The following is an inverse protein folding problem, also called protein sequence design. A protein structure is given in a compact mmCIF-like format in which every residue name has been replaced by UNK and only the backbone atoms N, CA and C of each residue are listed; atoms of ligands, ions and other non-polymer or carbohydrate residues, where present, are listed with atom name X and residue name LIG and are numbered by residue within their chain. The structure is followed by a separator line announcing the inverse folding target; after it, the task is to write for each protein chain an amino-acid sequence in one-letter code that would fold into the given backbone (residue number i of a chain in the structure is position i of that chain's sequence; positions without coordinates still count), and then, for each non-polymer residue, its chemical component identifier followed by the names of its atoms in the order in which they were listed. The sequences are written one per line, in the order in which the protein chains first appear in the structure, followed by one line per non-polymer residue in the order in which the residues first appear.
data_IF_916045105599
#
_entry.id   IF_916045105599
#
_cell.length_a   1.000
_cell.length_b   1.000
_cell.length_c   1.000
_cell.angle_alpha   90.00
_cell.angle_beta   90.00
_cell.angle_gamma   90.00
#
_symmetry.space_group_name_H-M   'P 1'
#
loop_
_entity.id
_entity.type
_entity.pdbx_description
1 polymer ?
#
# COMPACT_ATOMS: atom_id res chain seq x y z
N UNK A 1 1.24 9.80 -6.94
CA UNK A 1 0.61 11.11 -7.77
C UNK A 1 -0.17 11.53 -6.37
N UNK A 2 0.02 12.88 -6.10
CA UNK A 2 -1.05 13.40 -4.86
C UNK A 2 -0.86 15.20 -5.56
N UNK A 3 -2.26 16.12 -5.44
CA UNK A 3 -2.71 17.41 -5.69
C UNK A 3 -1.55 18.31 -4.50
N UNK A 4 -0.59 18.95 -4.99
CA UNK A 4 0.36 19.42 -4.58
C UNK A 4 1.81 18.97 -3.80
N UNK A 5 2.05 17.53 -4.07
CA UNK A 5 3.16 16.78 -3.94
C UNK A 5 2.99 16.02 -3.00
N UNK A 6 3.48 15.09 -2.42
CA UNK A 6 4.05 14.58 -1.42
C UNK A 6 5.28 13.46 -1.11
N UNK A 7 5.80 13.27 -0.14
CA UNK A 7 6.86 12.51 -0.30
C UNK A 7 6.80 10.96 0.27
N UNK A 8 7.68 10.18 0.10
CA UNK A 8 7.28 9.00 0.10
C UNK A 8 9.29 9.11 1.01
N UNK A 9 9.29 8.22 2.22
CA UNK A 9 10.75 7.78 2.85
C UNK A 9 11.37 6.73 3.04
N UNK A 10 12.58 6.26 2.83
CA UNK A 10 13.13 5.30 2.46
C UNK A 10 13.81 5.22 3.39
N UNK A 11 14.10 3.94 4.57
CA UNK A 11 15.15 3.94 5.49
C UNK A 11 15.71 2.75 5.59
N UNK A 12 17.53 2.85 5.41
CA UNK A 12 18.15 1.55 5.69
C UNK A 12 18.99 1.31 6.79
N UNK A 13 18.71 -0.13 7.21
CA UNK A 13 19.49 -0.28 8.77
C UNK A 13 19.84 -1.87 8.18
N UNK A 14 21.22 -2.08 9.09
CA UNK A 14 21.55 -3.48 8.89
C UNK A 14 21.31 -4.19 7.66
N UNK A 15 21.08 -3.89 6.50
CA UNK A 15 20.79 -4.83 4.84
C UNK A 15 19.24 -4.98 5.23
N UNK A 16 18.45 -4.28 6.07
CA UNK A 16 16.74 -4.18 5.95
C UNK A 16 16.24 -2.66 5.29
N UNK A 17 15.31 -2.82 4.57
CA UNK A 17 14.66 -1.11 4.07
C UNK A 17 13.22 -1.22 4.78
N UNK A 18 13.01 0.04 5.10
CA UNK A 18 11.42 0.02 5.57
C UNK A 18 11.01 1.41 4.95
N UNK A 19 10.24 1.62 4.21
CA UNK A 19 9.20 2.31 3.49
C UNK A 19 8.29 3.35 3.97
N UNK A 20 8.04 4.48 3.77
CA UNK A 20 6.80 5.04 4.09
C UNK A 20 6.67 5.88 3.00
N UNK A 21 5.00 5.78 3.02
CA UNK A 21 4.37 6.08 1.42
C UNK A 21 3.24 6.49 1.72
N UNK A 22 2.79 6.95 2.80
CA UNK A 22 1.26 8.17 2.23
C UNK A 22 0.89 9.42 1.42
N UNK A 23 -0.42 9.47 1.24
CA UNK A 23 -0.94 10.58 0.25
C UNK A 23 -0.24 10.39 -1.04
N UNK A 24 -0.31 9.12 -2.00
CA UNK A 24 0.27 8.66 -2.70
C UNK A 24 -0.95 7.62 -3.49
N UNK A 25 -1.11 8.49 -4.81
CA UNK A 25 -2.18 7.78 -5.58
C UNK A 25 -1.14 7.29 -6.40
N UNK A 26 -1.84 5.63 -6.47
CA UNK A 26 -0.95 4.31 -7.57
C UNK A 26 -2.28 4.11 -8.61
N UNK A 27 -1.92 4.35 -9.51
CA UNK A 27 -2.72 3.40 -10.61
C UNK A 27 -2.29 2.55 -11.52
N UNK A 28 -3.06 1.92 -12.61
CA UNK A 28 -2.40 0.66 -13.38
C UNK A 28 -1.14 1.49 -14.23
N UNK A 29 -1.56 2.36 -14.63
CA UNK A 29 -0.79 2.80 -15.84
C UNK A 29 0.11 3.45 -15.27
N UNK A 30 -0.01 3.98 -14.08
CA UNK A 30 1.51 4.54 -13.22
C UNK A 30 2.46 3.39 -12.57
N UNK A 31 1.73 2.20 -12.23
CA UNK A 31 2.79 1.02 -12.43
C UNK A 31 3.67 0.60 -13.47
N UNK A 32 3.09 0.44 -14.67
CA UNK A 32 3.30 0.23 -15.76
C UNK A 32 4.81 1.48 -16.12
N UNK A 33 4.53 2.77 -16.06
CA UNK A 33 5.67 3.71 -16.09
C UNK A 33 6.76 3.84 -14.75
N UNK A 34 6.30 3.50 -13.64
CA UNK A 34 7.50 3.02 -13.01
C UNK A 34 8.37 2.50 -12.61
N UNK A 35 8.09 1.91 -13.83
CA UNK A 35 9.35 0.24 -13.58
C UNK A 35 10.80 0.40 -14.06
N UNK A 36 10.25 1.64 -14.53
CA UNK A 36 11.61 2.33 -15.56
C UNK A 36 12.76 3.59 -14.42
N UNK A 37 12.09 3.68 -12.95
CA UNK A 37 12.20 4.49 -12.24
C UNK A 37 12.41 4.03 -11.02
N UNK A 38 12.13 2.69 -10.10
CA UNK A 38 12.23 2.43 -8.82
C UNK A 38 12.77 1.35 -8.66
N UNK A 39 13.65 1.09 -8.39
CA UNK A 39 14.66 0.39 -7.21
C UNK A 39 13.90 1.21 -5.51
N UNK A 40 13.33 2.18 -5.83
CA UNK A 40 12.64 2.32 -4.90
C UNK A 40 12.29 1.83 -3.76
N UNK A 41 11.07 1.20 -4.49
CA UNK A 41 9.64 0.42 -3.47
C UNK A 41 10.31 -1.23 -3.17
N UNK A 42 11.26 -1.81 -4.83
CA UNK A 42 11.45 -3.16 -4.73
C UNK A 42 12.17 -4.00 -3.80
N UNK A 43 11.47 -4.76 -3.15
CA UNK A 43 12.57 -5.52 -2.39
C UNK A 43 12.29 -4.99 -0.76
N UNK A 44 11.66 -4.19 -0.48
CA UNK A 44 11.64 -3.29 0.54
C UNK A 44 11.23 -4.76 1.39
N UNK A 45 11.06 -4.65 3.13
CA UNK A 45 11.04 -5.47 4.09
C UNK A 45 9.88 -5.53 4.76
N UNK A 46 9.73 -4.02 4.72
CA UNK A 46 8.23 -3.47 5.26
C UNK A 46 8.25 -2.03 4.41
N UNK A 47 6.77 -1.78 3.63
CA UNK A 47 6.11 -0.85 3.17
C UNK A 47 5.00 -0.66 4.04
N UNK A 48 5.04 0.67 4.34
CA UNK A 48 3.91 1.36 4.72
C UNK A 48 3.34 2.22 3.51
N UNK A 49 1.73 1.97 3.17
CA UNK A 49 1.26 2.34 1.87
C UNK A 49 0.16 2.87 2.07
N UNK A 50 -0.26 4.33 1.35
CA UNK A 50 -1.53 4.78 1.25
C UNK A 50 -2.57 3.72 0.55
N UNK A 51 -3.94 3.69 1.69
CA UNK A 51 -4.89 2.62 0.98
C UNK A 51 -6.17 3.40 1.73
N UNK A 52 -6.26 4.19 1.26
CA UNK A 52 -7.59 4.97 1.68
C UNK A 52 -9.20 4.43 1.12
N UNK A 53 -8.97 4.09 -0.07
CA UNK A 53 -10.33 3.79 -0.53
C UNK A 53 -10.68 2.23 -1.16
N UNK A 54 -11.57 1.55 -0.88
CA UNK A 54 -12.51 1.12 -1.68
C UNK A 54 -11.94 0.90 -2.80
N UNK A 55 -11.88 -0.13 -4.00
CA UNK A 55 -11.97 0.15 -5.54
C UNK A 55 -12.92 0.47 -6.07
N UNK A 56 -14.06 0.79 -5.59
CA UNK A 56 -15.29 1.24 -6.54
C UNK A 56 -15.13 3.07 -5.71
N UNK A 57 -14.13 3.25 -4.72
CA UNK A 57 -14.82 4.31 -4.07
C UNK A 57 -13.54 5.24 -4.69
N UNK A 58 -12.07 4.68 -5.52
CA UNK A 58 -11.38 4.72 -6.24
C UNK A 58 -11.31 5.15 -7.28
N UNK A 59 -12.52 5.15 -7.90
CA UNK A 59 -13.08 5.30 -9.24
C UNK A 59 -13.74 6.92 -9.22
N UNK A 60 -14.28 6.54 -7.99
CA UNK A 60 -15.19 7.75 -7.84
C UNK A 60 -14.02 9.07 -7.58
N UNK A 61 -13.87 8.88 -6.77
CA UNK A 61 -12.34 9.70 -6.54
C UNK A 61 -11.10 9.94 -6.90
N UNK A 62 -11.06 9.57 -8.45
CA UNK A 62 -10.16 9.88 -9.14
C UNK A 62 -9.11 11.34 -8.67
N UNK A 63 -8.09 11.26 -8.95
CA UNK A 63 -7.05 12.19 -8.72
C UNK A 63 -7.42 12.75 -7.27
N UNK A 64 -7.66 12.20 -6.54
CA UNK A 64 -8.08 12.90 -5.36
C UNK A 64 -6.40 12.33 -4.37
N UNK A 65 -5.50 11.76 -5.13
CA UNK A 65 -4.37 11.48 -4.19
C UNK A 65 -4.18 10.11 -3.59
N UNK A 66 -5.17 9.84 -3.77
CA UNK A 66 -5.11 8.00 -2.29
C UNK A 66 -5.02 7.20 -3.50
N UNK A 67 -4.84 6.10 -2.67
CA UNK A 67 -4.81 4.76 -3.43
C UNK A 67 -6.07 3.61 -2.79
N UNK A 68 -6.70 2.52 -3.57
CA UNK A 68 -7.23 1.94 -3.04
C UNK A 68 -6.64 0.62 -2.70
N UNK A 69 -6.64 -0.28 -1.37
CA UNK A 69 -6.06 -1.09 -1.01
C UNK A 69 -6.02 -2.27 -1.87
N UNK A 70 -6.60 -2.63 -2.94
CA UNK A 70 -6.88 -3.39 -3.77
C UNK A 70 -5.45 -3.16 -4.61
N UNK A 71 -5.44 -2.04 -5.10
CA UNK A 71 -4.01 -1.33 -5.62
C UNK A 71 -2.78 -1.22 -4.60
N UNK A 72 -3.01 -0.64 -3.74
CA UNK A 72 -2.03 -0.89 -2.81
C UNK A 72 -1.51 -2.56 -2.87
N UNK A 73 -2.11 -3.62 -2.70
CA UNK A 73 -1.54 -4.98 -2.78
C UNK A 73 -1.49 -5.56 -3.77
N UNK A 74 -1.41 -4.81 -4.87
CA UNK A 74 -1.05 -4.85 -6.60
C UNK A 74 0.42 -4.62 -6.52
N UNK A 75 0.10 -3.31 -5.85
CA UNK A 75 2.26 -2.54 -5.82
C UNK A 75 3.02 -3.11 -5.16
N UNK A 76 1.99 -4.14 -4.00
CA UNK A 76 2.87 -4.53 -3.13
C UNK A 76 3.47 -6.12 -3.66
N UNK A 77 2.63 -6.67 -4.25
CA UNK A 77 3.13 -7.98 -5.07
C UNK A 77 4.21 -7.42 -6.29
N UNK A 78 3.82 -6.57 -7.14
CA UNK A 78 5.05 -6.13 -8.07
C UNK A 78 5.94 -5.59 -7.89
N UNK A 79 6.31 -4.43 -6.89
CA UNK A 79 7.51 -4.54 -6.03
C UNK A 79 8.26 -5.46 -5.09
N UNK A 80 7.44 -6.70 -5.18
CA UNK A 80 8.10 -7.83 -4.65
C UNK A 80 8.81 -7.52 -2.94
N UNK A 81 7.61 -6.72 -2.21
CA UNK A 81 7.40 -6.32 -0.92
C UNK A 81 7.30 -7.60 0.28
N UNK A 82 8.12 -8.09 1.33
CA UNK A 82 7.95 -8.35 1.95
C UNK A 82 6.84 -8.27 2.93
N UNK A 83 6.47 -7.06 3.38
CA UNK A 83 5.21 -6.38 4.75
C UNK A 83 4.96 -5.86 3.79
N UNK A 84 3.86 -5.57 3.63
CA UNK A 84 2.50 -4.57 3.17
C UNK A 84 1.74 -3.95 4.55
N UNK A 85 2.36 -3.18 4.89
CA UNK A 85 0.84 -2.32 5.79
C UNK A 85 -0.09 -1.15 5.21
N UNK A 86 -1.42 -1.53 4.91
CA UNK A 86 -2.34 -0.78 4.55
C UNK A 86 -2.51 0.44 5.59
N UNK A 87 -2.65 1.79 5.63
CA UNK A 87 -2.80 2.55 6.23
C UNK A 87 -3.36 3.74 5.61
N UNK A 88 -3.78 4.84 6.49
CA UNK A 88 -4.04 6.45 5.47
C UNK A 88 -5.65 5.80 5.28
N UNK A 89 -6.28 5.27 6.25
CA UNK A 89 -7.70 4.55 6.62
C UNK A 89 -8.95 6.38 6.13
N UNK A 90 -10.03 5.76 5.11
CA UNK A 90 -11.02 6.37 4.74
C UNK A 90 -11.67 6.90 6.28
N UNK A 91 -11.49 7.96 6.90
CA UNK A 91 -11.82 8.59 8.85
C UNK A 91 -13.39 8.37 8.92
N UNK A 92 -14.41 7.66 7.74
CA UNK A 92 -15.56 7.45 7.54
C UNK A 92 -15.60 5.90 7.75
N UNK A 93 -14.67 4.87 7.61
CA UNK A 93 -14.74 3.53 8.40
C UNK A 93 -14.52 3.36 9.68
N UNK A 94 -15.48 2.74 9.84
CA UNK A 94 -15.45 1.76 11.11
C UNK A 94 -14.46 0.41 11.15
N UNK A 95 -14.20 0.20 12.12
CA UNK A 95 -13.40 -0.98 12.98
C UNK A 95 -13.50 -2.46 12.10
N UNK A 96 -15.17 -2.30 12.01
CA UNK A 96 -15.93 -3.62 11.02
C UNK A 96 -15.41 -3.24 9.98
N UNK A 97 -15.71 -2.45 9.46
CA UNK A 97 -15.11 -1.92 7.66
C UNK A 97 -13.81 -2.17 7.55
N UNK A 98 -12.81 -1.67 8.12
CA UNK A 98 -11.56 -1.91 8.36
C UNK A 98 -11.04 -3.49 8.71
N UNK A 99 -11.57 -4.23 8.90
CA UNK A 99 -11.72 -5.52 9.58
C UNK A 99 -11.97 -6.11 7.81
N UNK A 100 -13.16 -5.77 7.27
CA UNK A 100 -13.80 -6.51 6.67
C UNK A 100 -12.75 -6.12 4.87
N UNK A 101 -12.22 -4.85 4.62
CA UNK A 101 -11.25 -4.39 4.00
C UNK A 101 -9.91 -5.55 3.99
N UNK A 102 -9.29 -5.37 5.46
CA UNK A 102 -8.22 -5.92 5.54
C UNK A 102 -8.44 -8.04 5.07
N UNK A 103 -9.52 -8.50 5.42
CA UNK A 103 -9.67 -9.71 5.01
C UNK A 103 -9.96 -9.98 3.34
N UNK A 104 -10.73 -8.96 2.84
CA UNK A 104 -10.89 -8.31 1.01
C UNK A 104 -8.71 -8.40 0.56
N UNK A 105 -8.63 -7.85 1.42
CA UNK A 105 -7.26 -7.57 0.91
C UNK A 105 -6.39 -8.84 0.96
N UNK A 106 -6.27 -9.94 1.97
CA UNK A 106 -5.51 -10.92 1.69
C UNK A 106 -6.18 -12.12 1.85
N UNK A 107 -7.65 -11.75 0.48
CA UNK A 107 -7.84 -12.91 -0.36
C UNK A 107 -7.07 -12.68 -1.49
N UNK A 108 -7.89 -10.81 -1.98
CA UNK A 108 -6.90 -10.86 -3.48
C UNK A 108 -5.41 -11.03 -3.80
N UNK A 109 -5.12 -10.70 -2.60
CA UNK A 109 -3.54 -11.34 -2.59
C UNK A 109 -3.29 -12.72 -2.49
N UNK A 110 -3.32 -13.57 -2.27
CA UNK A 110 -3.59 -14.91 -2.26
C UNK A 110 -3.92 -15.72 -3.63
N UNK A 111 -5.16 -14.71 -4.26
CA UNK A 111 -5.53 -14.87 -5.49
C UNK A 111 -4.82 -14.67 -6.58
N UNK A 112 -3.79 -13.61 -5.98
CA UNK A 112 -3.33 -12.87 -7.10
C UNK A 112 -1.83 -13.81 -7.12
N UNK A 113 -1.06 -13.37 -5.94
CA UNK A 113 0.71 -13.94 -5.45
C UNK A 113 -0.13 -15.01 -4.40
N UNK A 114 0.35 -16.27 -4.15
CA UNK A 114 -0.03 -17.12 -2.81
C UNK A 114 0.82 -16.86 -1.40
N UNK A 115 2.49 -16.45 -2.18
CA UNK A 115 3.29 -16.39 -0.85
C UNK A 115 3.49 -14.81 -0.58
N UNK A 116 3.72 -13.66 -1.28
CA UNK A 116 3.84 -12.34 -1.36
C UNK A 116 2.95 -11.41 -1.42
N UNK A 117 2.46 -10.00 -0.85
CA UNK A 117 3.45 -9.29 0.37
C UNK A 117 2.94 -10.54 1.81
N UNK A 118 3.25 -10.68 3.31
CA UNK A 118 2.15 -10.67 4.23
C UNK A 118 1.38 -9.17 4.51
N UNK A 119 0.01 -9.65 4.10
CA UNK A 119 -0.43 -7.74 4.24
C UNK A 119 -0.83 -7.83 5.93
N UNK A 120 -0.82 -6.47 6.14
CA UNK A 120 -0.89 -6.00 7.79
C UNK A 120 -2.31 -4.87 7.17
N UNK A 121 -3.10 -4.34 8.08
CA UNK A 121 -3.68 -3.03 8.04
C UNK A 121 -3.23 -2.56 9.32
N UNK A 122 -2.63 -1.23 9.23
CA UNK A 122 -2.27 -0.33 10.81
C UNK A 122 -3.35 -0.20 11.53
N UNK A 123 -3.08 -0.07 12.67
CA UNK A 123 -3.52 0.14 14.03
C UNK A 123 -2.40 0.96 14.71
N UNK A 124 -3.45 1.74 15.89
CA UNK A 124 -2.85 2.45 16.93
C UNK A 124 -1.88 1.42 17.73
N UNK A 125 -0.47 2.02 17.86
CA UNK A 125 0.04 1.22 18.86
C UNK A 125 0.78 -0.01 18.60
N UNK A 126 0.59 -0.61 16.74
CA UNK A 126 1.13 -1.86 16.21
C UNK A 126 2.55 -1.71 15.95
N UNK A 127 3.68 -2.64 16.36
CA UNK A 127 4.56 -2.65 16.49
C UNK A 127 5.30 -3.60 15.29
N UNK A 128 5.91 -3.64 14.27
CA UNK A 128 6.66 -4.37 13.21
C UNK A 128 7.97 -4.18 13.36
N UNK A 129 8.29 -5.42 13.85
CA UNK A 129 9.74 -6.16 13.64
C UNK A 129 10.22 -6.66 12.62
N UNK A 130 11.30 -5.94 11.52
CA UNK A 130 11.93 -6.61 10.48
C UNK A 130 13.55 -6.70 10.43
#
# INVERSE_FOLDING_TARGET
KHPGGSFAYRFRENGRTFIFATDAEFTGDYLEKTEEKTDFFHGADLLVLDSQYTLDESFKKFDWGHTSYTMAVNCGIRWKVRNLVLTHHEPAYSDFALADIHREAVEHRAVMDPEWPAVHMATEGSVFKI
#
